data_IF_979287798977
#
_entry.id   IF_979287798977
#
_cell.length_a   1.000
_cell.length_b   1.000
_cell.length_c   1.000
_cell.angle_alpha   90.00
_cell.angle_beta   90.00
_cell.angle_gamma   90.00
#
_symmetry.space_group_name_H-M   'P 1'
#
loop_
_entity.id
_entity.type
_entity.pdbx_description
1 polymer ?
#
# COMPACT_ATOMS: atom_id res chain seq x y z
N UNK A 1 -1.12 8.51 15.01
CA UNK A 1 -0.39 7.67 14.82
C UNK A 1 0.45 8.02 13.69
N UNK A 2 1.75 7.14 13.13
CA UNK A 2 2.55 6.85 12.19
C UNK A 2 1.39 6.61 10.83
N UNK A 3 1.39 6.72 9.73
CA UNK A 3 0.79 6.29 8.74
C UNK A 3 1.12 6.02 7.28
N UNK A 4 2.60 6.71 7.16
CA UNK A 4 3.36 6.21 5.41
C UNK A 4 4.54 6.80 5.68
N UNK A 5 5.52 6.45 4.66
CA UNK A 5 6.81 6.69 5.15
C UNK A 5 7.13 6.82 3.50
N UNK A 6 8.01 7.82 2.09
CA UNK A 6 8.28 7.91 1.42
C UNK A 6 9.02 9.02 1.06
N UNK A 7 10.32 8.05 0.43
CA UNK A 7 11.50 9.10 0.37
C UNK A 7 12.26 9.79 1.18
N UNK A 8 12.11 9.45 2.24
CA UNK A 8 12.40 9.75 3.70
C UNK A 8 11.44 11.06 4.43
N UNK A 9 10.67 11.06 4.00
CA UNK A 9 9.62 11.82 4.38
C UNK A 9 8.68 10.78 5.05
N UNK A 10 7.89 10.96 6.00
CA UNK A 10 7.34 10.18 7.47
C UNK A 10 6.14 11.04 7.03
N UNK A 11 4.49 10.56 7.10
CA UNK A 11 3.15 11.03 7.43
C UNK A 11 2.89 10.57 8.28
N UNK A 12 1.80 11.99 8.77
CA UNK A 12 1.49 11.33 10.26
C UNK A 12 -0.51 11.55 10.00
N UNK A 13 -1.20 10.57 10.68
CA UNK A 13 -2.71 11.10 10.93
C UNK A 13 -2.84 10.85 11.79
N UNK A 14 -4.07 11.69 12.00
CA UNK A 14 -5.02 11.68 13.40
C UNK A 14 -5.80 10.24 13.73
N UNK A 15 -5.80 9.93 14.53
CA UNK A 15 -6.09 8.51 14.65
C UNK A 15 -7.98 9.05 15.42
N UNK A 16 -8.62 10.29 15.64
CA UNK A 16 -9.13 11.01 16.10
C UNK A 16 -10.49 10.52 14.20
N UNK A 17 -11.94 10.40 14.71
CA UNK A 17 -12.61 9.91 13.64
C UNK A 17 -12.92 11.67 12.58
N UNK A 18 -13.42 11.73 11.89
CA UNK A 18 -13.45 12.83 11.14
C UNK A 18 -12.94 13.14 10.01
N UNK A 19 -12.71 14.42 9.81
CA UNK A 19 -11.77 14.89 8.55
C UNK A 19 -10.22 14.77 8.86
N UNK A 20 -9.45 14.20 7.69
CA UNK A 20 -7.91 13.94 7.95
C UNK A 20 -7.24 15.07 7.83
N UNK A 21 -5.97 15.49 8.44
CA UNK A 21 -4.83 16.06 7.88
C UNK A 21 -3.57 15.38 8.14
N UNK A 22 -3.25 15.03 6.87
CA UNK A 22 -2.19 14.55 6.58
C UNK A 22 -0.91 15.45 7.33
N UNK A 23 0.13 15.25 8.09
CA UNK A 23 1.17 15.88 8.80
C UNK A 23 2.29 15.04 7.74
N UNK A 24 3.26 16.04 7.12
CA UNK A 24 4.43 15.34 6.88
C UNK A 24 5.29 15.98 7.51
N UNK A 25 6.41 15.36 7.86
CA UNK A 25 7.87 15.55 8.71
C UNK A 25 8.84 15.01 7.62
N UNK A 26 10.16 15.77 7.52
CA UNK A 26 11.27 15.50 7.33
C UNK A 26 11.91 15.58 7.93
N UNK A 27 12.37 14.18 9.04
CA UNK A 27 13.12 14.15 10.18
C UNK A 27 14.92 14.83 10.27
N UNK A 28 15.22 15.20 9.57
CA UNK A 28 16.83 15.69 8.78
C UNK A 28 16.63 16.91 8.73
N UNK A 29 15.50 17.34 8.28
CA UNK A 29 15.57 19.09 7.83
C UNK A 29 14.62 19.52 9.00
N UNK A 30 14.08 18.74 9.87
CA UNK A 30 13.28 19.05 10.90
C UNK A 30 11.85 19.85 10.31
N UNK A 31 11.32 19.55 9.38
CA UNK A 31 10.30 20.09 8.59
C UNK A 31 8.95 19.59 8.77
N UNK A 32 8.39 20.12 8.83
CA UNK A 32 6.94 19.95 9.15
C UNK A 32 5.94 20.70 7.97
N UNK A 33 5.30 20.01 7.88
CA UNK A 33 3.91 20.49 6.75
C UNK A 33 2.64 20.29 6.96
N UNK A 34 1.71 20.71 7.30
CA UNK A 34 0.14 20.04 6.79
C UNK A 34 -0.57 20.12 5.45
N UNK A 35 -1.15 18.90 5.22
CA UNK A 35 -2.05 19.11 4.05
C UNK A 35 -2.22 19.78 4.19
N UNK A 36 -3.62 20.07 2.73
CA UNK A 36 -5.10 20.51 2.86
C UNK A 36 -5.97 19.32 3.79
N UNK A 37 -7.32 19.79 4.59
CA UNK A 37 -7.95 19.14 5.06
C UNK A 37 -8.46 17.76 4.20
N UNK A 38 -9.21 16.57 4.32
CA UNK A 38 -9.09 15.91 3.63
C UNK A 38 -10.88 16.13 3.33
N UNK A 39 -11.18 15.47 2.26
CA UNK A 39 -12.54 16.24 1.55
C UNK A 39 -13.53 14.66 2.46
N UNK A 40 -13.06 13.79 2.59
CA UNK A 40 -14.03 12.30 3.37
C UNK A 40 -13.94 12.62 4.66
N UNK A 41 -14.54 12.72 5.59
CA UNK A 41 -14.47 12.21 6.99
C UNK A 41 -14.30 10.35 6.60
N UNK A 42 -13.35 9.95 8.03
CA UNK A 42 -12.74 8.99 7.96
C UNK A 42 -12.48 8.50 9.73
N UNK A 43 -12.24 7.10 10.05
CA UNK A 43 -11.96 6.46 11.05
C UNK A 43 -10.88 6.02 10.83
N UNK A 44 -10.25 4.88 10.41
CA UNK A 44 -8.40 4.60 10.61
C UNK A 44 -8.37 4.33 8.73
N UNK A 45 -8.23 5.32 8.38
CA UNK A 45 -7.98 5.04 6.49
C UNK A 45 -6.46 4.70 6.22
N UNK A 46 -6.73 3.75 5.34
CA UNK A 46 -4.72 3.54 4.90
C UNK A 46 -4.70 4.58 3.90
N UNK A 47 -3.25 4.56 4.14
CA UNK A 47 -2.65 6.24 3.81
C UNK A 47 -1.15 5.66 2.63
N UNK A 48 -1.39 5.95 1.33
CA UNK A 48 -0.77 5.70 0.39
C UNK A 48 0.50 7.15 0.76
N UNK A 49 2.13 6.95 0.32
CA UNK A 49 2.57 8.44 0.14
C UNK A 49 3.66 7.99 -0.98
N UNK A 50 3.63 9.35 -1.83
CA UNK A 50 5.01 8.97 -2.85
C UNK A 50 5.27 10.12 -2.94
N UNK A 51 6.57 10.79 -2.76
CA UNK A 51 7.69 11.83 -2.05
C UNK A 51 8.72 10.89 -3.81
N UNK A 52 8.51 12.25 -4.70
CA UNK A 52 9.27 12.53 -5.83
C UNK A 52 10.44 13.83 -5.37
N UNK A 53 11.18 14.28 -6.34
CA UNK A 53 12.07 15.56 -6.21
C UNK A 53 11.55 16.71 -5.93
N UNK A 54 10.63 16.97 -7.10
CA UNK A 54 9.58 18.01 -6.90
C UNK A 54 7.77 17.96 -6.86
N UNK A 55 7.36 16.10 -6.30
CA UNK A 55 6.33 16.33 -6.32
C UNK A 55 5.94 15.36 -5.28
N UNK A 56 4.75 15.27 -4.80
CA UNK A 56 4.14 14.66 -3.65
C UNK A 56 2.41 14.05 -3.58
N UNK A 57 2.24 12.87 -3.98
CA UNK A 57 0.96 12.12 -4.13
C UNK A 57 0.41 11.52 -3.09
N UNK A 58 -0.20 11.59 -2.00
CA UNK A 58 -1.18 11.22 -0.84
C UNK A 58 -2.49 10.83 -1.37
N UNK A 59 -2.25 9.47 -1.19
CA UNK A 59 -3.77 8.67 -1.26
C UNK A 59 -4.18 8.50 -0.18
N UNK A 60 -5.85 8.45 0.62
CA UNK A 60 -6.50 8.11 1.97
C UNK A 60 -7.90 7.67 1.20
N UNK A 61 -7.54 6.12 1.64
CA UNK A 61 -8.28 5.36 0.72
C UNK A 61 -9.37 4.55 2.44
N UNK A 62 -10.80 4.47 2.09
CA UNK A 62 -11.58 3.74 2.85
C UNK A 62 -11.53 3.95 4.37
N UNK A 63 -12.59 3.07 5.29
CA UNK A 63 -12.91 4.23 6.52
C UNK A 63 -13.46 5.06 6.51
N UNK A 64 -14.66 5.30 5.51
CA UNK A 64 -15.55 6.40 4.95
C UNK A 64 -16.23 6.45 6.31
N UNK A 65 -16.63 7.56 6.83
CA UNK A 65 -17.45 7.95 8.07
C UNK A 65 -19.01 7.84 7.18
N UNK A 66 -20.23 6.84 7.60
CA UNK A 66 -21.12 6.95 6.84
C UNK A 66 -22.43 7.45 8.24
N UNK A 67 -22.01 7.04 9.68
CA UNK A 67 -22.70 7.78 10.54
C UNK A 67 -21.33 7.61 11.29
N UNK A 68 -21.63 8.83 12.99
CA UNK A 68 -20.80 8.29 14.02
C UNK A 68 -20.29 7.49 14.33
N UNK A 69 -20.91 6.45 14.27
CA UNK A 69 -20.81 4.97 14.74
C UNK A 69 -20.30 4.07 13.99
N UNK A 70 -20.22 4.15 12.39
CA UNK A 70 -19.71 3.46 11.44
C UNK A 70 -19.24 3.94 10.34
N UNK A 71 -18.60 2.80 9.58
CA UNK A 71 -17.54 3.21 8.73
C UNK A 71 -17.95 1.96 7.82
N UNK A 72 -17.41 2.61 6.54
CA UNK A 72 -17.44 1.92 4.93
C UNK A 72 -16.27 1.73 4.12
N UNK A 73 -15.57 1.18 3.43
CA UNK A 73 -14.65 0.94 2.27
C UNK A 73 -15.14 1.76 1.12
N UNK A 74 -15.75 3.29 0.83
CA UNK A 74 -16.42 3.62 0.04
C UNK A 74 -15.57 4.14 -0.99
N UNK A 75 -15.01 5.31 -0.69
CA UNK A 75 -13.48 6.00 -1.49
C UNK A 75 -12.49 6.38 -1.20
N UNK A 76 -12.21 6.71 -2.30
CA UNK A 76 -10.11 7.17 -1.80
C UNK A 76 -10.24 8.22 -2.36
N UNK A 77 -9.72 9.46 -1.43
CA UNK A 77 -9.16 10.82 -1.31
C UNK A 77 -7.83 10.70 -2.35
N UNK A 78 -7.12 11.53 -3.16
CA UNK A 78 -5.76 11.84 -3.50
C UNK A 78 -5.79 13.24 -3.88
N UNK A 79 -4.50 13.77 -2.76
CA UNK A 79 -3.80 14.79 -2.61
C UNK A 79 -3.20 14.62 -3.50
N UNK A 80 -2.24 15.61 -4.92
CA UNK A 80 -1.52 15.94 -5.61
C UNK A 80 -0.62 17.49 -5.62
N UNK A 81 0.15 17.43 -5.01
CA UNK A 81 1.52 18.53 -5.26
C UNK A 81 2.43 17.98 -6.17
N UNK A 82 2.78 19.28 -6.92
CA UNK A 82 3.93 19.46 -8.16
C UNK A 82 4.26 20.90 -8.20
N UNK A 83 6.25 20.77 -7.82
CA UNK A 83 6.25 22.56 -7.61
C UNK A 83 5.89 23.07 -9.55
N UNK A 84 5.91 22.14 -10.60
CA UNK A 84 5.42 22.26 -11.40
C UNK A 84 3.81 22.74 -12.01
N UNK A 85 3.03 22.76 -10.96
CA UNK A 85 1.35 22.78 -11.48
C UNK A 85 1.05 24.18 -10.83
N UNK A 86 0.08 24.50 -11.28
CA UNK A 86 -0.40 25.64 -10.27
C UNK A 86 -1.88 25.59 -10.09
N UNK A 87 -2.20 25.76 -8.83
CA UNK A 87 -0.91 25.96 -7.67
C UNK A 87 -0.45 25.44 -6.99
N UNK A 88 0.82 24.98 -6.88
CA UNK A 88 2.02 24.72 -6.03
C UNK A 88 2.03 23.94 -5.35
N UNK A 89 1.15 24.58 -3.99
CA UNK A 89 0.85 24.33 -3.14
C UNK A 89 -0.17 22.59 -3.13
N UNK A 90 -0.22 22.25 -4.22
CA UNK A 90 -1.09 21.13 -4.30
C UNK A 90 -2.90 21.45 -4.12
N UNK A 91 -3.48 19.95 -4.52
CA UNK A 91 -4.53 20.48 -4.34
C UNK A 91 -5.39 18.66 -4.10
N UNK A 92 -6.67 18.41 -3.57
CA UNK A 92 -7.52 17.14 -3.79
C UNK A 92 -7.72 16.71 -4.76
N UNK A 93 -8.01 16.14 -5.74
CA UNK A 93 -8.20 15.30 -7.08
C UNK A 93 -9.44 14.66 -6.57
N UNK A 94 -10.26 15.10 -7.26
CA UNK A 94 -11.71 13.96 -7.05
C UNK A 94 -11.76 12.61 -6.69
N UNK A 95 -12.49 12.52 -5.69
CA UNK A 95 -12.13 11.51 -4.81
C UNK A 95 -12.84 10.07 -5.75
N UNK A 96 -12.23 9.35 -5.93
CA UNK A 96 -12.69 7.55 -6.61
C UNK A 96 -13.65 6.39 -5.81
N UNK A 97 -14.07 6.20 -6.57
CA UNK A 97 -14.91 5.16 -5.78
C UNK A 97 -14.12 3.81 -5.33
N UNK A 98 -13.89 3.24 -4.40
CA UNK A 98 -13.65 1.92 -4.57
C UNK A 98 -14.35 0.71 -4.68
N UNK A 99 -13.12 -0.61 -5.43
CA UNK A 99 -14.30 -1.46 -6.19
C UNK A 99 -15.32 -2.40 -4.91
N UNK A 100 -16.47 -2.58 -5.62
CA UNK A 100 -17.51 -3.23 -4.25
C UNK A 100 -16.46 -4.69 -3.53
N UNK A 101 -17.12 -4.47 -2.25
CA UNK A 101 -16.23 -5.48 -0.91
C UNK A 101 -14.84 -5.18 -0.89
N UNK A 102 -15.01 -4.19 -1.17
CA UNK A 102 -12.97 -3.89 -0.81
C UNK A 102 -13.41 -3.67 0.63
N UNK A 103 -12.23 -4.51 1.57
CA UNK A 103 -11.65 -4.35 2.98
C UNK A 103 -10.53 -3.91 2.90
N UNK A 104 -10.03 -2.85 3.41
CA UNK A 104 -8.69 -2.33 3.30
C UNK A 104 -8.41 -2.38 4.50
N UNK A 105 -7.13 -2.99 4.71
CA UNK A 105 -5.99 -3.45 5.95
C UNK A 105 -5.25 -2.05 6.24
N UNK A 106 -5.20 -1.00 6.90
CA UNK A 106 -4.34 -0.20 7.12
C UNK A 106 -3.46 -0.61 7.93
N UNK A 107 -3.03 -1.95 8.30
CA UNK A 107 -1.63 -2.99 9.12
C UNK A 107 -1.29 -3.78 7.70
N UNK A 108 -1.66 -4.08 6.53
CA UNK A 108 -0.94 -4.99 5.53
C UNK A 108 0.06 -4.22 4.98
N UNK A 109 0.60 -2.73 4.60
CA UNK A 109 1.81 -2.52 4.14
C UNK A 109 1.19 -1.91 2.80
N UNK A 110 1.60 -0.91 1.71
CA UNK A 110 1.61 -0.67 0.93
C UNK A 110 2.71 -0.45 0.14
N UNK A 111 2.37 -0.47 -1.14
CA UNK A 111 3.43 -0.18 -1.77
C UNK A 111 2.75 1.03 -2.98
N UNK A 112 3.95 2.18 -3.74
CA UNK A 112 3.56 2.72 -4.72
C UNK A 112 4.89 2.49 -5.93
N UNK A 113 4.06 2.41 -6.99
CA UNK A 113 5.56 2.36 -8.00
C UNK A 113 4.83 2.62 -9.00
N UNK A 114 5.45 3.15 -9.81
CA UNK A 114 4.99 3.91 -11.45
C UNK A 114 3.44 4.60 -11.67
N UNK A 115 3.23 5.10 -10.50
CA UNK A 115 2.12 6.30 -10.97
C UNK A 115 1.00 5.18 -10.28
N UNK A 116 0.66 3.79 -9.59
CA UNK A 116 -0.16 3.36 -8.78
C UNK A 116 0.32 3.24 -7.78
N UNK A 117 -0.69 3.00 -6.59
CA UNK A 117 -0.74 2.92 -5.74
C UNK A 117 -1.45 1.35 -5.20
N UNK A 118 -0.61 0.62 -4.44
CA UNK A 118 -1.02 -0.87 -3.76
C UNK A 118 -0.91 -1.02 -2.43
N UNK A 119 -2.44 -1.61 -2.14
CA UNK A 119 -2.43 -2.24 -1.14
C UNK A 119 -3.57 -3.21 -0.69
N UNK A 120 -3.27 -4.05 0.31
CA UNK A 120 -4.04 -5.47 0.41
C UNK A 120 -5.51 -5.27 0.92
N UNK A 121 -6.21 -6.02 0.53
CA UNK A 121 -7.57 -6.37 1.51
C UNK A 121 -7.60 -7.57 2.67
N UNK A 122 -8.06 -7.41 3.72
CA UNK A 122 -7.82 -7.92 4.97
C UNK A 122 -8.94 -9.54 4.65
N UNK A 123 -9.70 -9.29 3.72
CA UNK A 123 -10.52 -10.52 3.82
C UNK A 123 -11.57 -10.17 2.53
N UNK A 124 -11.55 -11.48 1.37
CA UNK A 124 -10.77 -12.08 1.12
C UNK A 124 -9.36 -11.80 0.47
N UNK A 125 -8.48 -12.11 0.66
CA UNK A 125 -6.95 -11.16 0.39
C UNK A 125 -6.92 -11.11 -1.05
N UNK A 126 -7.19 -9.97 -1.96
CA UNK A 126 -6.54 -9.27 -3.03
C UNK A 126 -5.75 -8.47 -2.48
N UNK A 127 -5.19 -7.82 -3.95
CA UNK A 127 -4.42 -6.27 -4.48
C UNK A 127 -5.17 -5.46 -4.76
N UNK A 128 -5.48 -4.52 -4.47
CA UNK A 128 -6.14 -3.42 -5.51
C UNK A 128 -5.10 -2.51 -5.34
N UNK A 129 -5.31 -2.29 -6.87
CA UNK A 129 -4.48 -1.11 -7.61
C UNK A 129 -5.35 0.05 -8.11
N UNK A 130 -4.49 1.12 -7.87
CA UNK A 130 -5.08 2.15 -7.42
C UNK A 130 -4.35 3.14 -9.00
N UNK A 131 -4.61 3.13 -10.15
CA UNK A 131 -3.93 4.44 -10.91
C UNK A 131 -4.19 5.30 -10.66
N UNK A 132 -3.29 6.39 -10.23
CA UNK A 132 -3.28 7.70 -9.79
C UNK A 132 -3.71 8.78 -10.57
N UNK A 133 -3.47 8.73 -12.34
CA UNK A 133 -3.54 9.60 -13.29
C UNK A 133 -4.84 9.20 -13.64
N UNK A 134 -5.54 7.79 -14.22
CA UNK A 134 -6.56 7.37 -14.68
C UNK A 134 -7.58 7.66 -13.24
N UNK A 135 -7.59 7.37 -11.72
CA UNK A 135 -8.05 8.04 -11.09
C UNK A 135 -9.37 6.38 -11.05
N UNK A 136 -8.77 5.27 -11.32
CA UNK A 136 -9.21 4.38 -11.55
C UNK A 136 -8.70 3.19 -10.54
N UNK A 137 -9.55 2.33 -10.19
CA UNK A 137 -9.32 0.91 -9.26
C UNK A 137 -9.29 -0.38 -10.03
N UNK A 138 -8.37 -1.15 -9.61
CA UNK A 138 -7.98 -3.00 -10.16
C UNK A 138 -8.00 -3.13 -9.31
N UNK A 139 -8.47 -5.00 -9.49
CA UNK A 139 -8.01 -6.08 -8.64
C UNK A 139 -6.73 -6.98 -9.28
N UNK A 140 -5.57 -7.23 -8.40
CA UNK A 140 -5.16 -8.03 -8.71
C UNK A 140 -4.89 -9.61 -7.62
N UNK A 141 -4.99 -10.44 -8.16
CA UNK A 141 -5.28 -11.38 -7.48
C UNK A 141 -3.36 -12.55 -6.76
N UNK A 142 -3.52 -12.23 -5.58
CA UNK A 142 -2.12 -12.22 -5.04
C UNK A 142 -1.80 -14.01 -4.97
N UNK A 143 -0.57 -14.10 -4.99
CA UNK A 143 0.18 -15.57 -4.75
C UNK A 143 -0.22 -16.79 -3.47
N UNK A 144 -0.79 -17.25 -3.91
CA UNK A 144 -1.16 -18.49 -2.65
C UNK A 144 -1.94 -18.11 -2.17
N UNK A 145 -2.77 -17.02 -2.30
CA UNK A 145 -3.95 -16.25 -1.72
C UNK A 145 -4.62 -16.86 -0.49
N UNK A 146 -4.97 -18.73 -0.54
CA UNK A 146 -5.41 -19.45 0.70
C UNK A 146 -4.57 -19.56 1.90
N UNK A 147 -3.39 -18.88 1.20
CA UNK A 147 -2.17 -19.65 2.45
C UNK A 147 -0.93 -18.42 3.17
N UNK A 148 -1.55 -17.16 2.64
CA UNK A 148 -1.09 -16.14 3.05
C UNK A 148 -1.22 -15.99 4.65
N UNK A 149 -0.67 -15.65 5.28
CA UNK A 149 -0.24 -15.17 6.72
C UNK A 149 0.17 -13.92 7.01
N UNK A 150 -0.25 -12.37 7.12
CA UNK A 150 0.64 -11.04 7.64
C UNK A 150 0.98 -11.01 6.32
N UNK A 151 0.38 -10.85 5.24
CA UNK A 151 0.63 -10.23 3.77
C UNK A 151 1.36 -9.00 4.05
N UNK A 152 2.17 -8.30 3.62
CA UNK A 152 2.80 -6.77 3.51
C UNK A 152 2.89 -6.63 1.99
N UNK A 153 2.31 -5.45 1.81
CA UNK A 153 2.94 -5.06 0.23
C UNK A 153 4.12 -3.76 0.69
N UNK A 154 5.04 -4.03 -0.54
CA UNK A 154 6.47 -3.24 -0.11
C UNK A 154 7.00 -2.35 -1.39
N UNK A 155 7.59 -1.75 -1.75
CA UNK A 155 7.98 -0.83 -2.36
C UNK A 155 9.90 -1.37 -2.76
N UNK A 156 10.16 -2.25 -4.25
CA UNK A 156 11.11 -2.39 -4.07
C UNK A 156 12.21 -1.39 -5.22
N UNK A 157 12.75 -0.98 -4.91
CA UNK A 157 13.74 -0.01 -5.58
C UNK A 157 13.80 1.11 -5.48
N UNK A 158 13.51 1.49 -7.00
CA UNK A 158 12.99 3.33 -7.03
C UNK A 158 14.66 4.07 -6.47
N UNK A 159 15.88 3.89 -6.34
CA UNK A 159 17.18 4.87 -6.40
C UNK A 159 17.29 5.20 -7.50
N UNK A 160 18.69 5.98 -7.69
CA UNK A 160 18.66 7.10 -8.91
C UNK A 160 18.29 6.26 -10.16
N UNK A 161 18.41 5.12 -10.44
CA UNK A 161 18.36 4.60 -11.64
C UNK A 161 17.51 3.78 -11.87
N UNK A 162 16.80 2.67 -10.80
CA UNK A 162 16.33 1.47 -10.83
C UNK A 162 14.52 1.96 -10.68
N UNK A 163 14.14 1.58 -11.75
CA UNK A 163 12.83 1.90 -11.55
C UNK A 163 11.62 0.84 -10.54
N UNK A 164 11.46 1.19 -9.52
CA UNK A 164 10.67 0.93 -8.57
C UNK A 164 9.76 -0.41 -8.92
N UNK A 165 9.52 -1.21 -8.03
CA UNK A 165 8.29 -2.54 -8.31
C UNK A 165 7.81 -2.97 -6.76
N UNK A 166 6.88 -3.61 -6.63
CA UNK A 166 5.90 -3.99 -5.96
C UNK A 166 6.27 -5.61 -5.22
N UNK A 167 6.42 -5.64 -4.00
CA UNK A 167 6.33 -6.93 -3.40
C UNK A 167 5.64 -7.25 -3.04
N UNK A 168 5.25 -8.06 -2.47
CA UNK A 168 4.47 -9.14 -1.67
C UNK A 168 4.89 -9.79 -0.99
N UNK A 169 5.55 -9.79 0.61
CA UNK A 169 5.91 -10.28 1.86
C UNK A 169 4.90 -11.02 2.83
N UNK A 170 5.13 -12.60 2.70
CA UNK A 170 4.04 -13.00 3.69
C UNK A 170 4.56 -14.64 4.15
N UNK A 171 4.29 -14.98 5.28
CA UNK A 171 4.43 -16.18 5.90
C UNK A 171 3.62 -17.17 5.02
N UNK A 172 3.66 -18.01 4.69
CA UNK A 172 3.60 -19.14 4.01
C UNK A 172 2.81 -20.49 4.84
N UNK A 173 1.52 -20.38 5.20
CA UNK A 173 0.84 -21.62 5.88
C UNK A 173 0.08 -22.39 5.43
N UNK A 174 -0.26 -23.89 5.23
CA UNK A 174 -0.80 -24.85 4.94
C UNK A 174 -1.06 -25.78 5.93
N UNK A 175 -2.33 -26.36 6.62
CA UNK A 175 -2.63 -26.78 8.00
C UNK A 175 -2.86 -28.13 7.32
N UNK A 176 -3.05 -28.77 6.13
CA UNK A 176 -3.50 -29.98 5.70
C UNK A 176 -2.66 -30.58 4.48
N UNK A 177 -1.60 -29.99 3.59
CA UNK A 177 -0.70 -30.05 2.48
C UNK A 177 0.54 -30.17 2.70
N UNK A 178 1.68 -30.59 2.23
CA UNK A 178 3.30 -30.72 2.70
C UNK A 178 3.99 -29.44 1.81
N UNK A 179 3.13 -28.30 1.92
CA UNK A 179 3.79 -26.56 1.58
C UNK A 179 4.19 -26.45 3.06
N UNK A 180 6.07 -26.32 2.81
CA UNK A 180 6.63 -25.95 3.72
C UNK A 180 6.46 -24.39 4.50
N UNK A 181 6.46 -24.44 5.79
CA UNK A 181 6.41 -23.19 6.23
C UNK A 181 7.39 -22.04 6.14
N UNK A 182 6.87 -21.40 5.60
CA UNK A 182 8.24 -20.16 5.08
C UNK A 182 7.80 -18.78 5.00
N UNK A 183 8.57 -17.54 5.33
CA UNK A 183 8.41 -16.50 4.64
C UNK A 183 8.79 -16.63 3.20
N UNK A 184 8.26 -15.64 2.31
CA UNK A 184 8.67 -15.52 0.82
C UNK A 184 7.95 -14.15 0.54
N UNK A 185 9.14 -14.35 -0.81
CA UNK A 185 8.87 -12.88 -1.60
C UNK A 185 8.50 -12.74 -3.03
N UNK A 186 7.09 -12.18 -3.42
CA UNK A 186 7.11 -12.16 -4.22
C UNK A 186 7.12 -10.95 -4.94
N UNK A 187 7.63 -10.78 -6.52
CA UNK A 187 7.28 -9.36 -6.83
C UNK A 187 6.12 -9.36 -8.53
N UNK A 188 5.70 -8.24 -8.24
CA UNK A 188 4.81 -8.28 -9.53
C UNK A 188 5.36 -7.93 -10.55
N UNK A 189 5.27 -8.49 -11.63
CA UNK A 189 5.26 -8.59 -13.33
C UNK A 189 4.46 -7.51 -13.85
N UNK A 190 5.40 -6.26 -14.16
CA UNK A 190 5.05 -5.18 -15.43
C UNK A 190 3.71 -5.53 -15.76
N UNK A 191 2.74 -4.66 -15.77
CA UNK A 191 1.79 -5.11 -17.00
C UNK A 191 2.55 -4.09 -18.00
N UNK A 192 2.63 -4.52 -18.88
CA UNK A 192 3.02 -3.76 -20.15
C UNK A 192 2.25 -2.74 -20.89
N UNK A 193 2.27 -1.65 -21.12
CA UNK A 193 1.43 -0.92 -21.99
C UNK A 193 0.65 -1.87 -23.26
N UNK A 194 -0.29 -2.20 -23.12
CA UNK A 194 -0.98 -2.87 -24.19
C UNK A 194 -2.46 -3.07 -23.77
N UNK A 195 -3.02 -2.33 -24.37
CA UNK A 195 -4.53 -2.27 -24.84
C UNK A 195 -5.25 -3.21 -24.15
N UNK A 196 -6.47 -3.01 -23.79
CA UNK A 196 -7.39 -4.21 -23.36
C UNK A 196 -8.53 -4.02 -22.56
N UNK A 197 -9.30 -3.49 -22.67
CA UNK A 197 -10.86 -3.34 -22.42
C UNK A 197 -11.44 -4.62 -22.49
N UNK A 198 -12.53 -5.07 -22.00
CA UNK A 198 -13.15 -6.24 -21.61
C UNK A 198 -12.81 -7.46 -21.29
N UNK A 199 -13.28 -7.66 -20.05
CA UNK A 199 -13.56 -9.29 -19.98
C UNK A 199 -12.55 -10.12 -19.40
N UNK A 200 -12.17 -10.53 -17.58
CA UNK A 200 -11.41 -11.25 -17.31
C UNK A 200 -10.10 -11.44 -17.21
N UNK A 201 -10.17 -11.30 -15.38
CA UNK A 201 -9.14 -11.99 -14.96
C UNK A 201 -7.71 -12.00 -15.46
N UNK A 202 -6.95 -10.73 -16.18
CA UNK A 202 -5.57 -10.59 -16.30
C UNK A 202 -5.27 -10.21 -15.12
N UNK A 203 -4.56 -11.32 -14.59
CA UNK A 203 -3.82 -11.40 -13.43
C UNK A 203 -2.69 -10.76 -13.43
N UNK A 204 -1.85 -9.56 -13.27
CA UNK A 204 -0.29 -9.42 -13.00
C UNK A 204 -0.22 -10.56 -11.98
N UNK A 205 1.18 -11.26 -12.91
CA UNK A 205 1.73 -12.73 -12.96
C UNK A 205 2.57 -12.15 -11.66
N UNK A 206 2.66 -12.55 -10.27
CA UNK A 206 3.70 -12.52 -9.32
C UNK A 206 4.47 -13.61 -9.27
N UNK A 207 5.65 -13.56 -9.25
CA UNK A 207 6.81 -14.39 -9.68
C UNK A 207 7.52 -14.15 -8.08
N UNK A 208 7.62 -15.49 -7.42
CA UNK A 208 8.93 -15.92 -6.13
C UNK A 208 10.07 -15.44 -6.32
N UNK A 209 10.49 -14.51 -5.69
CA UNK A 209 11.75 -14.18 -6.02
C UNK A 209 12.33 -14.57 -4.73
N UNK A 210 12.57 -14.63 -3.91
CA UNK A 210 13.24 -15.09 -2.70
C UNK A 210 12.11 -15.97 -1.81
N UNK A 211 12.63 -16.94 -0.85
CA UNK A 211 12.48 -17.85 0.09
C UNK A 211 13.51 -17.51 1.29
N UNK A 212 12.85 -17.33 2.45
CA UNK A 212 13.46 -17.83 3.85
C UNK A 212 14.04 -18.79 4.40
N UNK A 213 15.65 -19.19 4.45
CA UNK A 213 15.92 -20.02 4.06
C UNK A 213 15.85 -21.24 5.84
N UNK A 214 14.93 -22.56 5.72
CA UNK A 214 14.49 -23.17 6.71
C UNK A 214 15.11 -22.78 8.19
N UNK A 215 16.17 -22.95 8.27
CA UNK A 215 17.38 -22.67 9.31
C UNK A 215 17.03 -21.13 10.00
N UNK A 216 16.79 -20.37 9.15
CA UNK A 216 16.21 -18.91 9.58
C UNK A 216 14.91 -18.77 9.97
N UNK A 217 14.11 -19.34 9.54
CA UNK A 217 12.32 -19.44 9.56
C UNK A 217 12.32 -20.25 10.66
N UNK A 218 12.72 -20.74 11.11
CA UNK A 218 12.84 -21.37 12.62
C UNK A 218 13.38 -20.44 13.55
N UNK A 219 14.35 -20.04 13.34
CA UNK A 219 14.60 -18.43 14.46
C UNK A 219 13.42 -18.12 14.45
N UNK A 220 13.35 -17.41 13.34
CA UNK A 220 11.99 -16.45 12.62
C UNK A 220 10.78 -17.11 13.61
N UNK A 221 10.45 -17.86 13.13
CA UNK A 221 9.34 -18.51 14.02
C UNK A 221 8.67 -18.12 15.66
N UNK A 222 10.10 -18.89 16.07
CA UNK A 222 10.05 -18.89 17.47
C UNK A 222 9.93 -17.46 18.02
N UNK A 223 10.73 -16.51 17.24
CA UNK A 223 10.89 -14.58 17.90
C UNK A 223 9.00 -14.43 17.80
N UNK A 224 8.63 -14.54 16.03
CA UNK A 224 7.04 -13.92 15.62
C UNK A 224 6.02 -14.91 16.72
N UNK A 225 6.41 -16.10 17.22
CA UNK A 225 5.61 -16.89 17.61
C UNK A 225 3.94 -16.44 17.85
N UNK A 226 3.67 -16.95 16.41
CA UNK A 226 2.16 -16.74 15.67
C UNK A 226 1.88 -15.64 15.67
N UNK A 227 2.23 -14.37 16.15
CA UNK A 227 1.59 -12.99 16.45
C UNK A 227 1.48 -12.13 15.46
N UNK A 228 2.03 -13.07 14.35
CA UNK A 228 1.82 -11.89 12.33
C UNK A 228 3.53 -11.16 12.91
N UNK A 229 3.84 -10.35 11.74
CA UNK A 229 5.06 -9.68 11.54
C UNK A 229 4.19 -8.35 10.43
N UNK A 230 4.85 -7.28 10.50
CA UNK A 230 4.85 -6.04 9.55
C UNK A 230 5.80 -5.97 8.80
N UNK A 231 6.31 -5.72 7.52
CA UNK A 231 7.32 -5.65 6.76
C UNK A 231 8.01 -3.89 6.31
N UNK A 232 8.69 -3.20 6.38
CA UNK A 232 9.04 -2.45 5.83
C UNK A 232 10.10 -2.33 4.03
N UNK A 233 10.76 -1.46 3.47
CA UNK A 233 11.23 -1.70 2.43
C UNK A 233 12.42 -0.68 2.50
N UNK A 234 13.28 -0.42 2.39
CA UNK A 234 14.31 0.39 1.82
C UNK A 234 15.05 0.05 0.71
N UNK A 235 14.80 0.72 -0.63
CA UNK A 235 15.72 0.46 -2.07
C UNK A 235 15.67 -1.42 -1.88
N UNK A 236 16.73 -2.00 -2.43
CA UNK A 236 16.58 -3.52 -2.61
C UNK A 236 15.97 -4.00 -1.36
N UNK A 237 15.82 -3.48 -0.16
CA UNK A 237 15.94 -4.33 1.12
C UNK A 237 14.91 -4.36 1.95
N UNK A 238 14.47 -5.38 2.44
CA UNK A 238 12.98 -5.98 2.87
C UNK A 238 13.64 -5.98 4.52
N UNK A 239 12.86 -5.48 5.70
CA UNK A 239 12.99 -5.54 7.25
C UNK A 239 11.56 -6.15 7.60
#
# INVERSE_FOLDING_TARGET
SPAAASAGLLAFLSDASGHKTLLLANPITRLLAALPISPTARLSPTVGLAAGPTSIIAVVAGDDLVSPFAVKNISADTFVADAASVPPSGFWAPSSLLPRLSSLDPRAGMAFASGRFYCMSSSPFAVLVFDVAANVWSKVQPPMRRFLRSPALVELGGGREGAARVALVSAVEKSRLSVPRSVRLWTLRRVGNGGGAAGGGGGGAWTEVARMPPEVHAQFAVAEGGRGFECAAHGDYVV
#
